data_IF_995516420162
#
_entry.id   IF_995516420162
#
_cell.length_a   1.000
_cell.length_b   1.000
_cell.length_c   1.000
_cell.angle_alpha   90.00
_cell.angle_beta   90.00
_cell.angle_gamma   90.00
#
_symmetry.space_group_name_H-M   'P 1'
#
loop_
_entity.id
_entity.type
_entity.pdbx_description
1 polymer ?
#
# COMPACT_ATOMS: atom_id res chain seq x y z
N UNK A 1 3.60 -11.68 -0.30
CA UNK A 1 2.72 -11.51 -0.87
C UNK A 1 1.75 -11.85 0.23
N UNK A 2 1.28 -10.17 0.66
CA UNK A 2 0.34 -10.37 1.75
C UNK A 2 -0.75 -10.78 1.20
N UNK A 3 -1.45 -10.46 -0.24
CA UNK A 3 -2.79 -11.07 -0.94
C UNK A 3 -2.66 -11.21 -2.36
N UNK A 4 -3.55 -12.03 -2.91
CA UNK A 4 -4.00 -11.70 -4.51
C UNK A 4 -5.43 -11.79 -4.50
N UNK A 5 -5.73 -10.69 -5.59
CA UNK A 5 -7.23 -11.34 -6.65
C UNK A 5 -7.03 -11.23 -7.67
N UNK A 6 -7.68 -11.42 -8.85
CA UNK A 6 -7.88 -11.86 -9.56
C UNK A 6 -7.19 -11.00 -10.90
N UNK A 7 -6.71 -9.63 -10.93
CA UNK A 7 -5.89 -8.65 -11.32
C UNK A 7 -4.45 -8.45 -10.90
N UNK A 8 -4.90 -8.73 -9.44
CA UNK A 8 -3.74 -7.55 -8.79
C UNK A 8 -3.01 -8.25 -7.50
N UNK A 9 -1.69 -8.12 -7.25
CA UNK A 9 -1.09 -8.59 -6.07
C UNK A 9 -1.26 -7.63 -5.01
N UNK A 10 -1.20 -7.84 -3.86
CA UNK A 10 -0.37 -6.81 -2.54
C UNK A 10 0.52 -7.63 -1.81
N UNK A 11 1.97 -7.08 -1.92
CA UNK A 11 3.05 -7.60 -1.44
C UNK A 11 3.72 -6.37 -0.74
N UNK A 12 4.44 -7.10 0.05
CA UNK A 12 6.19 -6.00 0.79
C UNK A 12 6.97 -6.10 -0.33
N UNK A 13 7.78 -4.92 -0.48
CA UNK A 13 8.56 -4.85 -1.57
C UNK A 13 10.25 -5.94 -0.51
N UNK A 14 10.68 -6.40 -1.67
CA UNK A 14 12.53 -7.04 -0.79
C UNK A 14 13.23 -6.12 -0.28
N UNK A 15 13.03 -4.68 -1.03
CA UNK A 15 13.91 -3.86 -0.48
C UNK A 15 13.12 -2.22 -0.29
N UNK A 16 11.86 -2.71 1.18
CA UNK A 16 10.99 -1.53 1.64
C UNK A 16 11.89 -0.77 2.44
N UNK A 17 11.66 0.60 1.81
CA UNK A 17 12.25 1.19 2.95
C UNK A 17 11.45 2.17 4.04
N UNK A 18 10.20 1.57 4.30
CA UNK A 18 9.20 2.00 5.54
C UNK A 18 8.42 0.54 6.26
N UNK A 19 8.51 0.27 7.25
CA UNK A 19 8.13 -0.66 7.44
C UNK A 19 6.31 -0.82 7.45
N UNK A 20 6.00 -2.01 6.90
CA UNK A 20 5.24 -2.20 6.65
C UNK A 20 4.65 -1.49 5.27
N UNK A 21 5.74 -0.97 4.42
CA UNK A 21 5.49 -0.45 3.29
C UNK A 21 4.89 -1.77 2.62
N UNK A 22 3.53 -1.82 2.00
CA UNK A 22 2.84 -2.67 1.04
C UNK A 22 2.38 -1.77 -0.34
N UNK A 23 3.03 -2.88 -1.65
CA UNK A 23 2.75 -2.39 -2.68
C UNK A 23 1.48 -3.59 -3.44
N UNK A 24 0.67 -2.63 -4.35
CA UNK A 24 -0.41 -3.18 -4.81
C UNK A 24 -0.27 -3.21 -6.59
N UNK A 25 0.11 -3.94 -7.06
CA UNK A 25 0.47 -3.78 -8.93
C UNK A 25 -0.26 -4.65 -9.39
N UNK A 26 -0.40 -4.83 -10.99
CA UNK A 26 -1.36 -5.63 -11.66
C UNK A 26 -0.26 -6.98 -11.81
N UNK A 27 -1.25 -7.81 -12.07
CA UNK A 27 -0.65 -9.08 -12.83
C UNK A 27 -0.34 -9.59 -14.03
N UNK A 28 -0.76 -8.29 -14.21
CA UNK A 28 -0.49 -7.93 -16.26
C UNK A 28 0.24 -6.97 -16.51
N UNK A 29 1.62 -6.85 -17.60
CA UNK A 29 2.10 -5.97 -17.75
C UNK A 29 0.85 -4.56 -17.96
N UNK A 30 1.21 -3.63 -17.04
CA UNK A 30 0.93 -2.47 -17.68
C UNK A 30 1.85 -1.34 -17.26
N UNK A 31 1.99 -0.05 -17.72
CA UNK A 31 2.92 0.81 -17.41
C UNK A 31 2.11 1.99 -17.12
N UNK A 32 0.98 2.11 -17.40
CA UNK A 32 -0.28 3.17 -17.52
C UNK A 32 -1.52 3.00 -16.52
N UNK A 33 -1.83 3.64 -15.54
CA UNK A 33 -3.23 3.19 -14.82
C UNK A 33 -4.50 3.20 -15.61
N UNK A 34 -4.25 4.60 -16.32
CA UNK A 34 -5.42 5.02 -17.10
C UNK A 34 -6.25 3.81 -18.30
N UNK A 35 -5.12 2.77 -18.24
CA UNK A 35 -5.97 1.95 -19.52
C UNK A 35 -6.60 0.73 -18.79
N UNK A 36 -6.94 0.65 -17.00
CA UNK A 36 -7.41 -0.06 -16.83
C UNK A 36 -9.23 -0.27 -17.24
N UNK A 37 -9.28 -0.92 -17.44
CA UNK A 37 -10.84 -1.51 -17.44
C UNK A 37 -11.62 -1.23 -16.38
N UNK A 38 -12.95 -1.78 -16.46
CA UNK A 38 -14.20 -1.38 -15.59
C UNK A 38 -14.00 -2.46 -14.06
N UNK A 39 -14.28 -3.92 -14.81
CA UNK A 39 -13.76 -5.13 -14.04
C UNK A 39 -12.63 -5.01 -13.14
N UNK A 40 -11.09 -4.49 -13.53
CA UNK A 40 -10.08 -4.26 -13.06
C UNK A 40 -10.09 -3.73 -12.44
N UNK A 41 -10.71 -1.78 -12.52
CA UNK A 41 -10.78 -1.26 -11.60
C UNK A 41 -11.55 -1.82 -10.22
N UNK A 42 -12.83 -2.55 -10.78
CA UNK A 42 -13.55 -2.96 -9.36
C UNK A 42 -12.85 -4.24 -8.74
N UNK A 43 -11.61 -4.98 -9.35
CA UNK A 43 -11.12 -5.53 -8.55
C UNK A 43 -10.16 -5.00 -7.53
N UNK A 44 -9.28 -3.82 -8.17
CA UNK A 44 -8.60 -2.92 -7.66
C UNK A 44 -8.91 -2.05 -7.01
N UNK A 45 -10.15 -1.97 -6.29
CA UNK A 45 -11.05 -1.34 -4.98
C UNK A 45 -11.13 -2.56 -4.14
N UNK A 46 -11.65 -3.62 -4.36
CA UNK A 46 -11.55 -4.55 -3.38
C UNK A 46 -10.29 -4.58 -2.93
N UNK A 47 -9.32 -5.16 -3.71
CA UNK A 47 -7.74 -5.84 -3.12
C UNK A 47 -7.06 -4.59 -2.29
N UNK A 48 -7.63 -3.03 -2.68
CA UNK A 48 -6.95 -1.69 -1.59
C UNK A 48 -7.53 -1.99 -0.51
N UNK A 49 -9.28 -2.00 -0.42
CA UNK A 49 -9.80 -2.11 0.35
C UNK A 49 -9.98 -3.24 1.67
N UNK A 50 -9.25 -4.40 1.07
CA UNK A 50 -8.33 -5.75 1.90
C UNK A 50 -7.47 -5.36 2.50
N UNK A 51 -6.68 -4.58 1.49
CA UNK A 51 -4.77 -4.04 2.29
C UNK A 51 -4.91 -3.03 3.37
N UNK A 52 -5.81 -2.14 3.02
CA UNK A 52 -6.11 -1.09 4.05
C UNK A 52 -6.76 -1.56 5.29
N UNK A 53 -7.59 -2.35 5.27
CA UNK A 53 -8.06 -3.10 6.07
C UNK A 53 -7.16 -3.98 7.23
N UNK A 54 -6.22 -4.84 6.21
CA UNK A 54 -5.37 -5.44 7.13
C UNK A 54 -4.43 -4.87 7.95
N UNK A 55 -4.00 -3.57 7.07
CA UNK A 55 -3.21 -2.75 7.79
C UNK A 55 -3.96 -2.06 8.89
N UNK A 56 -4.93 -1.64 9.37
CA UNK A 56 -5.55 -1.10 9.84
C UNK A 56 -5.87 -1.99 11.48
N UNK A 57 -6.38 -3.44 10.90
CA UNK A 57 -6.45 -4.01 12.36
C UNK A 57 -4.88 -4.66 12.53
N UNK A 58 -3.82 -4.87 11.81
CA UNK A 58 -2.46 -4.75 12.16
C UNK A 58 -2.18 -4.05 13.03
N UNK A 59 -1.97 -2.56 12.54
CA UNK A 59 -1.31 -1.71 12.87
C UNK A 59 -1.94 -0.80 14.32
N UNK A 60 -3.28 -1.23 14.55
CA UNK A 60 -4.37 -0.18 15.11
C UNK A 60 -4.38 1.06 14.70
N UNK A 61 -5.17 0.96 13.79
CA UNK A 61 -4.88 2.38 12.79
C UNK A 61 -4.36 3.42 12.33
N UNK A 62 -3.06 3.39 12.02
CA UNK A 62 -2.10 4.27 11.86
C UNK A 62 -2.49 4.98 10.38
N UNK A 63 -1.90 6.31 10.90
CA UNK A 63 -1.78 7.27 9.94
C UNK A 63 -1.28 6.83 8.50
N UNK A 64 -1.34 6.69 7.42
CA UNK A 64 -0.68 6.72 6.41
C UNK A 64 -0.97 7.61 5.36
N UNK A 65 0.01 6.92 3.90
CA UNK A 65 -0.05 7.89 2.85
C UNK A 65 -0.15 6.90 1.70
N UNK A 66 -0.72 7.20 0.64
CA UNK A 66 -0.79 6.11 -0.66
C UNK A 66 0.04 7.44 -2.30
N UNK A 67 0.54 6.48 -2.52
CA UNK A 67 0.94 7.48 -3.91
C UNK A 67 0.84 6.48 -5.34
N UNK A 68 0.12 6.73 -6.24
CA UNK A 68 -0.11 6.56 -7.67
C UNK A 68 1.66 6.57 -8.13
N UNK A 69 2.16 5.51 -8.32
CA UNK A 69 3.29 5.40 -9.65
C UNK A 69 3.11 5.07 -10.75
N UNK A 70 3.16 6.12 -12.06
CA UNK A 70 2.40 5.62 -13.14
C UNK A 70 3.60 5.94 -14.27
N UNK A 71 3.56 5.59 -15.21
CA UNK A 71 4.59 5.73 -16.46
C UNK A 71 4.68 7.58 -16.47
N UNK A 72 5.32 8.66 -17.30
CA UNK A 72 4.99 9.85 -17.89
C UNK A 72 4.41 9.63 -18.64
N UNK A 73 3.57 10.80 -19.05
CA UNK A 73 1.84 10.57 -19.83
C UNK A 73 2.23 10.66 -21.25
N UNK A 74 3.53 11.22 -21.53
CA UNK A 74 3.65 11.49 -22.96
C UNK A 74 4.26 10.06 -23.97
N UNK A 75 4.80 9.48 -23.50
CA UNK A 75 5.63 7.89 -23.59
C UNK A 75 4.50 6.87 -23.72
N UNK A 76 4.56 6.33 -24.92
CA UNK A 76 3.77 5.05 -25.81
C UNK A 76 4.64 4.00 -24.99
N UNK A 77 3.61 3.50 -24.67
CA UNK A 77 3.98 2.16 -23.60
C UNK A 77 4.91 1.74 -23.56
N UNK A 78 5.32 1.52 -22.08
CA UNK A 78 7.24 1.41 -21.48
C UNK A 78 6.59 0.04 -21.18
N UNK A 79 7.88 -1.15 -21.91
CA UNK A 79 7.90 -2.53 -21.72
C UNK A 79 8.55 -2.41 -20.39
N UNK A 80 9.33 -1.61 -19.80
CA UNK A 80 9.85 -1.78 -18.31
C UNK A 80 9.67 -1.33 -17.04
N UNK A 81 8.41 -0.21 -17.45
CA UNK A 81 7.51 0.08 -16.38
C UNK A 81 6.40 0.06 -16.15
N UNK A 82 6.05 -0.60 -14.69
CA UNK A 82 4.64 -1.22 -14.28
C UNK A 82 4.25 -0.54 -13.11
N UNK A 83 2.96 0.13 -13.64
CA UNK A 83 2.47 1.28 -12.50
C UNK A 83 2.31 0.46 -11.25
N UNK A 84 2.22 0.72 -10.05
CA UNK A 84 1.63 0.36 -8.91
C UNK A 84 1.17 1.32 -7.87
N UNK A 85 0.86 1.28 -6.75
CA UNK A 85 0.23 1.89 -5.33
C UNK A 85 1.35 1.60 -4.58
N UNK A 86 1.63 2.57 -4.14
CA UNK A 86 2.36 2.39 -2.52
C UNK A 86 1.92 2.53 -1.50
N UNK A 87 1.64 2.14 -0.63
CA UNK A 87 1.21 2.41 1.24
C UNK A 87 2.13 2.45 1.80
N UNK A 88 2.45 3.51 2.55
CA UNK A 88 3.28 3.76 3.81
C UNK A 88 2.34 4.48 4.80
N UNK A 89 2.18 3.30 6.01
CA UNK A 89 1.87 3.60 7.42
C UNK A 89 3.40 4.60 7.93
N UNK A 90 2.61 5.24 8.76
CA UNK A 90 3.30 6.24 9.49
C UNK A 90 3.52 5.79 10.79
N UNK A 91 4.71 5.06 10.80
CA UNK A 91 5.12 4.42 12.06
C UNK A 91 6.22 4.81 12.85
N UNK A 92 7.57 5.44 11.87
CA UNK A 92 8.67 5.80 12.41
C UNK A 92 8.71 7.22 12.05
N UNK A 93 9.81 8.26 12.70
CA UNK A 93 9.95 9.78 12.58
C UNK A 93 11.19 9.27 11.89
N UNK A 94 10.75 10.36 10.55
CA UNK A 94 12.42 9.89 9.62
C UNK A 94 13.03 11.20 10.84
N UNK A 95 14.32 10.65 10.88
CA UNK A 95 15.67 11.32 11.19
C UNK A 95 16.66 11.92 10.61
N UNK A 96 18.24 12.37 11.34
CA UNK A 96 18.78 13.47 10.54
C UNK A 96 19.66 12.73 9.82
N UNK A 97 19.83 11.16 9.77
CA UNK A 97 20.41 10.37 9.12
C UNK A 97 19.66 10.44 7.87
N UNK A 98 18.44 10.24 7.68
CA UNK A 98 17.66 9.76 6.37
C UNK A 98 18.05 11.14 5.39
N UNK A 99 17.25 12.09 6.11
CA UNK A 99 17.52 13.47 5.32
C UNK A 99 18.51 13.72 4.73
N UNK A 100 19.64 13.19 5.60
CA UNK A 100 21.32 13.72 5.14
C UNK A 100 21.88 12.99 4.25
N UNK A 101 20.92 11.68 4.11
CA UNK A 101 21.73 10.55 3.38
C UNK A 101 20.80 10.32 1.97
N UNK A 102 19.21 10.32 2.13
CA UNK A 102 18.53 9.39 1.56
C UNK A 102 18.04 8.20 1.54
N UNK A 103 19.03 7.43 2.54
CA UNK A 103 19.25 6.44 3.17
C UNK A 103 18.00 5.64 3.92
N UNK A 104 17.47 4.69 4.09
CA UNK A 104 16.21 4.46 4.96
C UNK A 104 17.05 3.41 6.08
N UNK A 105 16.61 3.23 7.07
CA UNK A 105 16.59 2.25 8.00
C UNK A 105 15.24 2.07 8.01
N UNK A 106 15.32 0.76 8.12
CA UNK A 106 14.11 0.10 8.30
C UNK A 106 13.90 -1.23 9.50
N UNK A 107 13.60 -1.10 10.04
CA UNK A 107 13.48 -2.22 11.42
C UNK A 107 12.79 -3.30 11.19
N UNK A 108 11.95 -3.46 10.22
CA UNK A 108 10.95 -4.83 10.09
C UNK A 108 11.37 -5.03 9.17
N UNK A 109 11.83 -6.40 8.67
CA UNK A 109 12.37 -6.76 7.61
C UNK A 109 10.79 -7.26 6.73
N UNK A 110 10.25 -7.22 5.05
CA UNK A 110 9.71 -7.05 4.09
C UNK A 110 8.82 -8.97 4.78
N UNK A 111 9.44 -9.67 5.12
CA UNK A 111 9.08 -11.11 4.71
C UNK A 111 8.25 -11.00 6.14
N UNK A 112 9.14 -10.32 7.47
CA UNK A 112 8.50 -10.29 9.05
C UNK A 112 6.70 -9.64 8.94
N UNK A 113 6.77 -7.92 8.30
CA UNK A 113 5.70 -7.29 8.13
C UNK A 113 4.56 -8.09 7.25
N UNK A 114 5.27 -9.00 6.06
CA UNK A 114 4.55 -9.61 4.89
C UNK A 114 3.37 -10.78 5.67
N UNK A 115 4.20 -11.35 6.86
CA UNK A 115 4.05 -12.46 7.97
C UNK A 115 2.71 -12.09 8.41
N UNK A 116 3.18 -10.73 8.73
CA UNK A 116 2.12 -10.16 10.21
C UNK A 116 0.57 -9.49 9.19
N UNK A 117 0.98 -8.67 8.43
CA UNK A 117 -0.41 -7.91 7.38
C UNK A 117 -0.93 -9.44 6.79
N UNK A 118 -1.04 -10.30 6.49
CA UNK A 118 -1.18 -11.90 6.03
C UNK A 118 -1.91 -12.54 7.43
N UNK A 119 -1.94 -12.86 8.79
CA UNK A 119 -2.49 -13.27 9.85
C UNK A 119 -3.44 -12.05 10.12
N UNK A 120 -3.78 -10.91 9.94
CA UNK A 120 -4.37 -9.70 10.12
C UNK A 120 -5.62 -10.40 9.39
N UNK A 121 -6.89 -10.20 10.15
CA UNK A 121 -7.95 -9.74 8.87
C UNK A 121 -8.03 -8.67 8.32
N UNK A 122 -8.97 -8.34 7.52
CA UNK A 122 -9.40 -7.58 6.59
C UNK A 122 -10.40 -6.52 6.54
N UNK A 123 -11.54 -7.30 7.47
CA UNK A 123 -12.58 -6.63 8.20
C UNK A 123 -12.56 -5.64 9.12
N UNK A 124 -12.84 -4.37 8.55
CA UNK A 124 -12.68 -3.66 9.49
C UNK A 124 -13.88 -3.50 10.32
N UNK A 125 -13.98 -3.06 11.82
CA UNK A 125 -15.31 -3.20 12.42
C UNK A 125 -15.94 -2.01 12.03
N UNK A 126 -17.78 -2.14 11.53
CA UNK A 126 -18.11 -0.83 11.59
C UNK A 126 -18.17 0.26 12.86
N UNK A 127 -18.00 1.44 12.29
CA UNK A 127 -17.55 2.40 13.44
C UNK A 127 -19.02 2.00 14.45
N UNK A 128 -18.86 2.04 15.81
CA UNK A 128 -20.19 2.48 16.96
C UNK A 128 -20.69 3.70 16.71
N UNK A 129 -21.77 4.21 15.98
CA UNK A 129 -22.21 5.61 16.23
C UNK A 129 -22.23 6.08 17.31
N UNK A 130 -21.05 7.49 17.63
CA UNK A 130 -20.38 8.24 18.50
C UNK A 130 -19.10 8.48 18.82
N UNK A 131 -18.22 7.06 18.27
CA UNK A 131 -16.77 7.65 18.25
C UNK A 131 -16.16 8.52 18.11
N UNK A 132 -15.62 9.72 19.18
CA UNK A 132 -14.80 11.33 19.10
C UNK A 132 -13.86 10.97 18.40
N UNK A 133 -12.80 9.82 18.01
CA UNK A 133 -11.97 9.85 17.05
C UNK A 133 -12.02 10.51 16.35
N UNK A 134 -12.62 10.66 15.59
CA UNK A 134 -12.52 11.58 14.10
C UNK A 134 -13.31 12.88 13.97
N UNK A 135 -13.95 13.22 15.00
CA UNK A 135 -14.00 14.37 15.07
C UNK A 135 -12.90 15.90 15.07
N UNK A 136 -11.87 15.28 15.34
CA UNK A 136 -10.67 16.36 15.70
C UNK A 136 -9.78 16.45 14.02
N UNK A 137 -10.05 15.85 13.21
CA UNK A 137 -8.99 16.16 12.16
C UNK A 137 -9.60 16.76 11.06
N UNK A 138 -10.07 17.88 11.11
CA UNK A 138 -11.00 18.93 10.00
C UNK A 138 -10.32 20.24 10.16
#
# INVERSE_FOLDING_TARGET
VVEESSHFVAMNPYASRFPFETWILPRFHASHFDTLARSESDDLADILRRTLGRIWNALDDPPFNFMLHVAPPRNPGLAYYHWHIEIIPTLTTVAGFEWGSGFFINPTPPEEACRYLRAASWEVPRPRAGDPARVAGA
#
